data_IF_918017111315
#
_entry.id   IF_918017111315
#
_cell.length_a   1.000
_cell.length_b   1.000
_cell.length_c   1.000
_cell.angle_alpha   90.00
_cell.angle_beta   90.00
_cell.angle_gamma   90.00
#
_symmetry.space_group_name_H-M   'P 1'
#
loop_
_entity.id
_entity.type
_entity.pdbx_description
1 polymer ?
#
# COMPACT_ATOMS: atom_id res chain seq x y z
N UNK A 1 -53.85 -15.58 49.18
CA UNK A 1 -53.15 -16.31 48.78
C UNK A 1 -52.91 -15.88 46.66
N UNK A 2 -53.78 -14.99 46.27
CA UNK A 2 -53.82 -14.89 45.25
C UNK A 2 -52.47 -13.61 44.83
N UNK A 3 -52.26 -12.79 45.72
CA UNK A 3 -51.04 -11.57 45.52
C UNK A 3 -49.80 -12.28 46.29
N UNK A 4 -49.44 -13.40 46.40
CA UNK A 4 -47.84 -13.99 46.07
C UNK A 4 -48.02 -14.81 45.20
N UNK A 5 -48.28 -15.03 44.66
CA UNK A 5 -48.32 -15.71 43.01
C UNK A 5 -48.16 -14.55 41.81
N UNK A 6 -48.64 -13.34 41.97
CA UNK A 6 -48.27 -12.45 41.39
C UNK A 6 -47.32 -11.85 41.38
N UNK A 7 -46.80 -11.58 42.45
CA UNK A 7 -45.48 -11.04 43.08
C UNK A 7 -44.22 -11.87 42.26
N UNK A 8 -44.38 -13.46 42.49
CA UNK A 8 -43.23 -14.27 42.46
C UNK A 8 -43.36 -14.28 40.98
N UNK A 9 -44.77 -14.44 39.58
CA UNK A 9 -44.07 -13.77 38.37
C UNK A 9 -43.89 -12.31 37.82
N UNK A 10 -43.82 -11.45 38.88
CA UNK A 10 -43.47 -10.23 38.96
C UNK A 10 -41.85 -10.40 38.86
N UNK A 11 -41.12 -10.82 39.43
CA UNK A 11 -39.92 -11.17 40.30
C UNK A 11 -39.10 -12.47 38.93
N UNK A 12 -40.02 -13.38 38.63
CA UNK A 12 -39.61 -14.28 37.99
C UNK A 12 -39.01 -13.44 36.16
N UNK A 13 -40.21 -12.11 35.89
CA UNK A 13 -40.07 -11.89 35.12
C UNK A 13 -39.03 -10.50 34.84
N UNK A 14 -38.81 -10.12 35.83
CA UNK A 14 -37.21 -9.00 36.48
C UNK A 14 -35.98 -9.64 35.73
N UNK A 15 -35.89 -10.94 36.80
CA UNK A 15 -35.10 -11.97 36.55
C UNK A 15 -34.68 -11.96 35.21
N UNK A 16 -35.25 -12.31 34.19
CA UNK A 16 -35.66 -12.97 33.04
C UNK A 16 -35.28 -11.48 31.98
N UNK A 17 -35.39 -10.83 32.46
CA UNK A 17 -35.20 -9.43 31.65
C UNK A 17 -33.90 -8.67 31.68
N UNK A 18 -33.51 -9.38 33.22
CA UNK A 18 -31.76 -8.91 33.54
C UNK A 18 -31.06 -9.50 32.99
N UNK A 19 -31.09 -11.35 32.66
CA UNK A 19 -30.52 -12.10 32.17
C UNK A 19 -30.41 -11.65 30.40
N UNK A 20 -31.40 -11.22 30.19
CA UNK A 20 -31.17 -11.25 28.54
C UNK A 20 -30.58 -10.07 28.34
N UNK A 21 -30.38 -8.93 29.27
CA UNK A 21 -29.76 -7.84 29.04
C UNK A 21 -28.48 -7.90 29.58
N UNK A 22 -28.05 -8.68 30.64
CA UNK A 22 -26.76 -9.35 30.05
C UNK A 22 -26.15 -9.81 29.38
N UNK A 23 -26.45 -10.93 28.42
CA UNK A 23 -26.39 -11.12 26.99
C UNK A 23 -26.36 -10.63 25.95
N UNK A 24 -27.16 -9.92 25.95
CA UNK A 24 -27.07 -8.72 24.44
C UNK A 24 -25.70 -8.07 25.05
N UNK A 25 -25.38 -7.44 26.00
CA UNK A 25 -24.27 -6.43 26.17
C UNK A 25 -22.72 -7.46 25.97
N UNK A 26 -23.15 -8.86 26.68
CA UNK A 26 -21.96 -9.78 26.53
C UNK A 26 -21.54 -9.88 24.27
N UNK A 27 -23.10 -10.09 24.01
CA UNK A 27 -22.90 -10.56 22.58
C UNK A 27 -22.51 -9.24 21.64
N UNK A 28 -22.53 -7.79 22.32
CA UNK A 28 -22.12 -6.83 21.13
C UNK A 28 -20.49 -6.70 22.44
N UNK A 29 -20.45 -6.62 23.17
CA UNK A 29 -18.90 -6.73 23.30
C UNK A 29 -18.15 -7.85 22.35
N UNK A 30 -18.83 -8.84 22.24
CA UNK A 30 -17.77 -9.63 21.47
C UNK A 30 -18.18 -9.15 20.21
N UNK A 31 -18.69 -8.48 19.26
CA UNK A 31 -19.03 -8.06 17.94
C UNK A 31 -17.99 -6.79 18.03
N UNK A 32 -17.85 -5.74 18.78
CA UNK A 32 -17.17 -5.16 18.72
C UNK A 32 -15.21 -5.45 19.19
N UNK A 33 -14.96 -6.72 19.78
CA UNK A 33 -13.83 -7.25 19.50
C UNK A 33 -13.58 -7.51 18.08
N UNK A 34 -14.67 -8.56 17.44
CA UNK A 34 -14.65 -8.83 16.19
C UNK A 34 -14.38 -7.68 15.26
N UNK A 35 -14.87 -6.56 15.25
CA UNK A 35 -14.96 -5.27 14.34
C UNK A 35 -13.58 -5.09 14.53
N UNK A 36 -12.81 -4.62 15.82
CA UNK A 36 -11.56 -4.21 15.51
C UNK A 36 -10.33 -4.94 15.45
N UNK A 37 -10.65 -6.32 15.36
CA UNK A 37 -9.59 -7.81 14.66
C UNK A 37 -9.37 -7.62 13.54
N UNK A 38 -10.84 -7.80 12.48
CA UNK A 38 -10.73 -7.02 11.28
C UNK A 38 -10.00 -6.02 10.99
N UNK A 39 -10.76 -4.64 11.87
CA UNK A 39 -9.68 -3.25 11.22
C UNK A 39 -8.25 -3.68 11.31
N UNK A 40 -7.86 -4.46 12.33
CA UNK A 40 -6.27 -4.15 12.45
C UNK A 40 -5.24 -5.31 11.52
N UNK A 41 -6.45 -6.27 11.35
CA UNK A 41 -6.18 -7.21 9.89
C UNK A 41 -6.15 -6.50 8.97
N UNK A 42 -6.94 -5.63 8.07
CA UNK A 42 -6.95 -4.61 6.72
C UNK A 42 -5.74 -4.04 7.23
N UNK A 43 -5.83 -2.46 7.96
CA UNK A 43 -4.66 -2.52 8.61
C UNK A 43 -3.34 -2.87 8.30
N UNK A 44 -3.07 -3.92 8.50
CA UNK A 44 -1.73 -4.64 8.90
C UNK A 44 -1.56 -5.01 7.20
N UNK A 45 -2.50 -5.71 6.44
CA UNK A 45 -2.29 -5.79 5.22
C UNK A 45 -2.33 -4.79 4.17
N UNK A 46 -2.81 -3.77 4.36
CA UNK A 46 -2.31 -2.63 3.87
C UNK A 46 -1.06 -1.78 3.91
N UNK A 47 -0.98 -2.37 5.67
CA UNK A 47 1.02 -1.43 5.60
C UNK A 47 1.97 -2.56 4.82
N UNK A 48 1.29 -3.86 5.14
CA UNK A 48 2.46 -4.96 4.50
C UNK A 48 2.40 -4.79 2.67
N UNK A 49 1.59 -4.24 2.46
CA UNK A 49 1.80 -4.20 1.11
C UNK A 49 2.21 -2.87 0.72
N UNK A 50 1.63 -2.14 1.38
CA UNK A 50 2.94 -0.44 0.92
C UNK A 50 4.12 -0.34 0.80
N UNK A 51 4.77 -1.43 2.01
CA UNK A 51 6.49 -0.96 1.64
C UNK A 51 6.90 -3.13 0.90
N UNK A 52 6.14 -3.58 -0.05
CA UNK A 52 6.84 -4.44 -0.76
C UNK A 52 6.93 -4.13 -1.64
N UNK A 53 6.47 -3.15 -3.01
CA UNK A 53 7.06 -2.97 -3.75
C UNK A 53 8.44 -2.11 -4.26
N UNK A 54 9.04 -2.15 -4.26
CA UNK A 54 10.27 -1.83 -4.84
C UNK A 54 10.26 -1.02 -5.89
N UNK A 55 11.23 -0.39 -6.76
CA UNK A 55 10.95 0.07 -7.60
C UNK A 55 11.29 -0.87 -8.91
N UNK A 56 12.93 -1.48 -8.12
CA UNK A 56 13.60 -2.57 -8.57
C UNK A 56 12.52 -4.01 -8.72
N UNK A 57 11.98 -4.17 -8.49
CA UNK A 57 10.69 -5.15 -8.28
C UNK A 57 9.80 -5.16 -10.11
N UNK A 58 9.72 -4.05 -10.65
CA UNK A 58 9.07 -4.13 -11.74
C UNK A 58 9.14 -4.77 -13.00
N UNK A 59 8.89 -5.25 -13.65
CA UNK A 59 9.02 -5.84 -15.03
C UNK A 59 9.77 -5.01 -15.91
N UNK A 60 10.77 -5.53 -17.08
CA UNK A 60 11.49 -4.48 -17.75
C UNK A 60 10.94 -3.88 -18.73
N UNK A 61 9.19 -4.48 -19.10
CA UNK A 61 8.58 -4.17 -19.74
C UNK A 61 7.57 -2.08 -19.31
N UNK A 62 7.43 -2.86 -18.26
CA UNK A 62 7.13 -0.93 -17.29
C UNK A 62 8.17 -0.36 -17.33
N UNK A 63 9.08 -0.86 -17.15
CA UNK A 63 10.18 -0.20 -16.89
C UNK A 63 10.54 0.82 -18.06
N UNK A 64 10.74 0.39 -19.39
CA UNK A 64 11.03 1.13 -20.52
C UNK A 64 9.56 1.65 -20.92
N UNK A 65 8.23 1.08 -21.07
CA UNK A 65 7.26 2.38 -20.88
C UNK A 65 7.21 3.69 -20.44
N UNK A 66 7.92 3.65 -18.98
CA UNK A 66 8.07 4.73 -18.06
C UNK A 66 9.14 5.56 -18.52
N UNK A 67 10.14 4.82 -19.14
CA UNK A 67 10.96 5.33 -20.26
C UNK A 67 11.23 6.33 -21.41
N UNK A 68 9.83 5.80 -21.87
CA UNK A 68 9.18 6.57 -23.45
C UNK A 68 8.21 8.12 -23.09
N UNK A 69 8.24 8.24 -22.10
CA UNK A 69 7.69 9.78 -21.23
C UNK A 69 9.07 10.39 -20.70
N UNK A 70 10.53 9.83 -20.51
CA UNK A 70 11.70 10.60 -20.03
C UNK A 70 12.79 10.92 -21.24
N UNK A 71 13.08 12.28 -20.98
CA UNK A 71 14.26 12.23 -21.99
C UNK A 71 15.63 11.50 -21.50
N UNK A 72 16.28 11.03 -22.13
CA UNK A 72 17.14 9.94 -21.86
C UNK A 72 18.51 10.62 -20.92
N UNK A 73 18.34 12.23 -20.65
CA UNK A 73 18.97 12.60 -19.52
C UNK A 73 18.73 12.24 -18.40
N UNK A 74 17.26 12.42 -18.29
CA UNK A 74 16.29 12.36 -17.45
C UNK A 74 16.57 10.54 -16.87
N UNK A 75 16.65 9.60 -17.65
CA UNK A 75 16.64 8.42 -17.42
C UNK A 75 18.40 8.04 -16.76
N UNK A 76 19.11 8.86 -17.30
CA UNK A 76 20.52 8.48 -17.39
C UNK A 76 20.53 9.11 -15.38
N UNK A 77 20.46 10.32 -15.53
CA UNK A 77 20.44 10.95 -14.19
C UNK A 77 19.81 10.50 -13.22
N UNK A 78 18.29 9.94 -13.15
CA UNK A 78 17.55 9.09 -12.08
C UNK A 78 17.55 7.84 -12.20
N UNK A 79 17.88 6.60 -13.00
CA UNK A 79 18.17 5.24 -12.75
C UNK A 79 19.32 4.93 -13.10
N UNK A 80 20.48 5.63 -13.91
CA UNK A 80 22.19 4.67 -13.83
C UNK A 80 22.09 4.38 -12.21
N UNK A 81 22.31 5.30 -11.57
CA UNK A 81 22.97 4.87 -10.50
C UNK A 81 22.13 4.21 -8.77
N UNK A 82 21.44 3.84 -9.82
CA UNK A 82 20.69 3.01 -8.69
C UNK A 82 20.94 1.41 -8.41
N UNK A 83 21.22 0.44 -9.67
CA UNK A 83 21.13 -0.32 -9.43
C UNK A 83 21.84 -1.40 -10.67
N UNK A 84 23.09 -2.21 -10.89
CA UNK A 84 23.16 -3.04 -12.21
C UNK A 84 22.40 -3.42 -13.45
N UNK A 85 21.03 -3.27 -12.95
CA UNK A 85 20.04 -3.84 -13.67
C UNK A 85 19.42 -2.70 -14.17
N UNK A 86 19.29 -1.24 -13.59
CA UNK A 86 18.92 0.16 -14.47
C UNK A 86 20.19 0.39 -15.35
N UNK A 87 21.22 0.16 -14.89
CA UNK A 87 22.55 0.66 -15.89
C UNK A 87 22.23 -0.16 -17.47
N UNK A 88 22.08 -1.24 -17.43
CA UNK A 88 21.96 -2.29 -18.35
C UNK A 88 20.59 -1.71 -19.09
N UNK A 89 19.77 -1.33 -18.67
CA UNK A 89 18.35 -1.04 -19.18
C UNK A 89 18.56 0.31 -19.53
N UNK A 90 19.23 1.58 -19.43
CA UNK A 90 19.48 2.63 -19.71
C UNK A 90 20.48 2.87 -21.00
N UNK A 91 21.23 1.46 -21.13
CA UNK A 91 22.23 2.06 -22.02
C UNK A 91 21.69 0.84 -23.47
N UNK A 92 21.23 -0.23 -22.98
CA UNK A 92 20.91 -1.52 -23.66
C UNK A 92 19.30 -1.16 -24.22
N UNK A 93 18.65 -0.11 -23.62
CA UNK A 93 17.38 0.14 -24.32
C UNK A 93 17.55 0.45 -25.85
N UNK A 94 16.62 -0.39 -26.49
CA UNK A 94 16.69 -0.11 -27.41
C UNK A 94 14.85 1.11 -27.91
N UNK A 95 14.83 1.80 -26.66
CA UNK A 95 13.62 2.45 -26.79
C UNK A 95 14.47 3.74 -27.64
N UNK A 96 13.85 4.26 -28.40
CA UNK A 96 14.28 5.73 -29.36
C UNK A 96 14.24 6.89 -27.92
N UNK A 97 14.55 6.92 -27.17
CA UNK A 97 14.13 7.81 -25.90
C UNK A 97 15.35 9.01 -26.90
N UNK A 98 14.02 10.26 -26.71
CA UNK A 98 14.36 11.50 -27.44
C UNK A 98 15.62 12.58 -26.64
N UNK A 99 16.39 12.82 -26.70
CA UNK A 99 17.17 13.68 -26.32
C UNK A 99 17.31 15.07 -26.61
N UNK A 100 16.52 16.19 -25.60
CA UNK A 100 16.37 17.52 -25.62
C UNK A 100 17.52 18.48 -25.25
N UNK A 101 18.44 18.25 -26.09
CA UNK A 101 19.95 19.18 -25.74
C UNK A 101 19.95 20.54 -24.95
N UNK A 102 18.53 21.34 -25.71
CA UNK A 102 18.46 22.40 -25.35
C UNK A 102 17.91 22.82 -23.76
N UNK A 103 17.52 21.72 -23.29
CA UNK A 103 17.28 21.89 -21.69
C UNK A 103 18.75 21.54 -20.77
N UNK A 104 19.21 21.25 -21.16
CA UNK A 104 20.76 19.90 -20.56
C UNK A 104 21.87 20.93 -20.78
N UNK A 105 22.43 21.29 -19.50
CA UNK A 105 23.68 22.45 -19.12
C UNK A 105 25.10 21.21 -20.24
N UNK A 106 25.74 22.28 -20.54
CA UNK A 106 26.88 22.03 -21.10
C UNK A 106 27.85 21.17 -19.94
N UNK A 107 27.96 21.07 -18.65
CA UNK A 107 28.54 20.51 -17.85
C UNK A 107 27.53 19.30 -17.89
N UNK A 108 26.16 18.93 -17.71
CA UNK A 108 25.81 17.69 -17.96
C UNK A 108 25.71 16.82 -19.15
N UNK A 109 25.50 17.30 -20.67
CA UNK A 109 26.29 17.12 -21.66
C UNK A 109 27.18 16.64 -22.08
N UNK A 110 28.49 16.96 -21.31
CA UNK A 110 29.66 16.67 -21.29
C UNK A 110 29.83 15.45 -20.64
N UNK A 111 29.14 15.10 -19.07
CA UNK A 111 29.16 13.87 -18.83
C UNK A 111 28.53 12.42 -18.96
N UNK A 112 27.12 13.28 -19.88
CA UNK A 112 26.30 12.11 -20.42
C UNK A 112 27.32 11.27 -21.61
N UNK A 113 27.74 12.41 -22.48
CA UNK A 113 28.82 12.06 -23.40
C UNK A 113 29.69 10.95 -23.23
N UNK A 114 30.48 11.23 -22.00
CA UNK A 114 31.33 10.26 -22.04
C UNK A 114 31.62 8.81 -21.50
N UNK A 115 29.93 9.44 -20.72
CA UNK A 115 29.74 7.97 -19.85
C UNK A 115 28.78 6.59 -21.35
N UNK A 116 28.42 7.40 -22.23
CA UNK A 116 27.30 6.77 -22.54
C UNK A 116 27.57 6.85 -24.23
N UNK A 117 28.09 7.48 -24.44
CA UNK A 117 28.12 7.77 -26.19
C UNK A 117 29.77 7.42 -26.76
N UNK A 118 30.60 7.79 -25.71
CA UNK A 118 32.26 7.09 -26.22
C UNK A 118 32.15 5.58 -25.04
#
# INVERSE_FOLDING_TARGET
>A
MQRTKRQENQMVKISNNHKKRKLKNQSNSLFQNLLNLIFLFVVSVTTINLNKYHLEDLANEILYEIFEYLDVYDIYKGFYNLNKRFQTLAINSNVVTKINISIMSKSNFKNYYRNILI
#
